data_IF_436624485435
#
_entry.id   IF_436624485435
#
_cell.length_a   1.000
_cell.length_b   1.000
_cell.length_c   1.000
_cell.angle_alpha   90.00
_cell.angle_beta   90.00
_cell.angle_gamma   90.00
#
_symmetry.space_group_name_H-M   'P 1'
#
loop_
_entity.id
_entity.type
_entity.pdbx_description
1 polymer ?
#
# COMPACT_ATOMS: atom_id res chain seq x y z
N UNK A 1 4.24 0.56 -13.52
CA UNK A 1 5.10 -0.74 -13.48
C UNK A 1 6.40 -0.20 -13.39
N UNK A 2 6.57 0.24 -11.77
CA UNK A 2 7.86 0.57 -11.24
C UNK A 2 8.88 -0.39 -11.40
N UNK A 3 10.19 -0.62 -11.14
CA UNK A 3 10.77 -1.34 -10.72
C UNK A 3 10.69 -2.13 -9.39
N UNK A 4 10.49 -1.08 -8.34
CA UNK A 4 10.41 -1.74 -7.10
C UNK A 4 8.59 -1.18 -6.45
N UNK A 5 8.22 -2.18 -5.39
CA UNK A 5 7.26 -1.75 -5.09
C UNK A 5 6.84 -1.14 -3.58
N UNK A 6 7.86 -0.44 -3.28
CA UNK A 6 7.75 0.79 -2.51
C UNK A 6 7.36 2.00 -3.18
N UNK A 7 8.04 1.82 -4.42
CA UNK A 7 7.63 3.07 -5.36
C UNK A 7 6.17 2.97 -6.10
N UNK A 8 5.93 1.85 -6.47
CA UNK A 8 4.43 1.44 -7.05
C UNK A 8 3.46 1.55 -5.63
N UNK A 9 3.65 1.67 -5.16
CA UNK A 9 2.98 2.10 -3.31
C UNK A 9 2.64 3.39 -3.36
N UNK A 10 4.12 4.00 -2.92
CA UNK A 10 4.21 5.63 -3.22
C UNK A 10 2.80 6.46 -3.83
N UNK A 11 3.44 6.13 -5.51
CA UNK A 11 2.67 6.64 -6.01
C UNK A 11 1.24 6.07 -6.01
N UNK A 12 0.53 5.00 -5.78
CA UNK A 12 -0.74 4.70 -5.59
C UNK A 12 -1.16 5.42 -4.40
N UNK A 13 -0.84 5.25 -3.19
CA UNK A 13 -1.20 6.00 -1.83
C UNK A 13 -1.43 7.64 -2.29
N UNK A 14 -0.38 8.52 -2.72
CA UNK A 14 -0.16 9.62 -3.28
C UNK A 14 -1.53 9.93 -4.11
N UNK A 15 -1.66 9.35 -4.74
CA UNK A 15 -2.86 9.22 -5.73
C UNK A 15 -4.33 8.99 -5.46
N UNK A 16 -4.28 8.31 -4.24
CA UNK A 16 -5.57 8.07 -3.42
C UNK A 16 -5.88 9.16 -2.25
N UNK A 17 -4.89 10.21 -1.96
CA UNK A 17 -4.51 11.09 -0.88
C UNK A 17 -5.31 12.42 -1.98
N UNK A 18 -5.01 12.49 -2.74
CA UNK A 18 -5.05 13.53 -3.87
C UNK A 18 -6.77 13.29 -4.09
N UNK A 19 -6.82 11.99 -4.83
CA UNK A 19 -8.42 11.79 -5.22
C UNK A 19 -9.74 12.26 -3.64
N UNK A 20 -9.02 11.75 -2.84
CA UNK A 20 -9.73 12.23 -1.31
C UNK A 20 -9.81 13.27 -1.00
N UNK A 21 -9.14 14.13 -0.93
CA UNK A 21 -9.25 15.97 -1.42
C UNK A 21 -10.06 15.97 -2.40
N UNK A 22 -10.02 16.08 -3.95
CA UNK A 22 -10.54 16.39 -4.32
C UNK A 22 -12.09 16.03 -4.66
N UNK A 23 -12.52 14.86 -3.85
CA UNK A 23 -13.80 14.52 -3.28
C UNK A 23 -14.57 15.04 -2.11
N UNK A 24 -13.68 15.67 -1.26
CA UNK A 24 -13.66 16.74 -0.03
C UNK A 24 -14.15 15.70 1.49
N UNK A 25 -13.28 14.45 1.03
CA UNK A 25 -13.29 13.24 2.00
C UNK A 25 -12.22 13.68 2.80
N UNK A 26 -12.43 12.94 4.31
CA UNK A 26 -11.51 13.06 5.05
C UNK A 26 -10.29 12.21 4.89
N UNK A 27 -8.85 12.69 4.75
CA UNK A 27 -7.62 11.35 5.01
C UNK A 27 -7.61 10.38 5.45
N UNK A 28 -8.37 10.05 6.74
CA UNK A 28 -8.14 9.15 7.33
C UNK A 28 -9.91 7.88 6.25
N UNK A 29 -10.08 8.42 5.36
CA UNK A 29 -11.24 7.33 4.39
C UNK A 29 -9.98 6.07 3.72
N UNK A 30 -8.92 6.74 3.53
CA UNK A 30 -7.66 5.65 2.92
C UNK A 30 -7.50 4.80 3.78
N UNK A 31 -7.41 4.53 5.38
CA UNK A 31 -7.77 3.26 6.54
C UNK A 31 -9.30 2.65 6.27
N UNK A 32 -9.92 2.68 5.38
CA UNK A 32 -11.01 1.74 4.50
C UNK A 32 -10.31 0.86 3.60
N UNK A 33 -9.59 1.68 2.95
CA UNK A 33 -8.65 1.38 1.84
C UNK A 33 -8.22 -0.54 1.54
N UNK A 34 -8.35 -0.89 0.64
CA UNK A 34 -7.35 -2.13 1.03
C UNK A 34 -6.38 -2.20 -0.51
N UNK A 35 -5.26 -2.36 0.15
CA UNK A 35 -3.56 -2.33 -0.82
C UNK A 35 -4.03 -3.96 -1.60
N UNK A 36 -3.95 -3.90 -2.72
CA UNK A 36 -4.01 -5.17 -3.42
C UNK A 36 -2.73 -5.06 -4.25
N UNK A 37 -1.88 -6.52 -4.05
CA UNK A 37 -0.56 -6.72 -5.02
C UNK A 37 -0.61 -7.64 -5.81
N UNK A 38 0.12 -7.39 -6.92
CA UNK A 38 -0.34 -8.46 -7.86
C UNK A 38 0.68 -9.55 -7.55
N UNK A 39 2.05 -9.73 -7.12
CA UNK A 39 3.56 -10.12 -6.33
C UNK A 39 3.36 -10.00 -5.07
N UNK A 40 4.25 -10.25 -4.49
CA UNK A 40 4.66 -11.07 -2.76
C UNK A 40 5.33 -10.09 -2.68
N UNK A 41 5.07 -9.62 -1.52
CA UNK A 41 6.47 -8.48 -1.08
C UNK A 41 7.33 -9.02 -0.27
N UNK A 42 9.04 -8.86 -0.83
CA UNK A 42 10.29 -9.29 -0.78
C UNK A 42 10.47 -9.13 0.73
N UNK A 43 10.17 -8.22 1.28
CA UNK A 43 10.64 -7.41 2.53
C UNK A 43 9.22 -6.61 2.87
N UNK A 44 9.55 -6.62 4.13
CA UNK A 44 8.17 -5.56 5.12
C UNK A 44 8.21 -3.86 4.68
N UNK A 45 9.19 -3.41 4.31
CA UNK A 45 9.14 -2.31 3.89
C UNK A 45 8.34 -1.68 3.08
N UNK A 46 7.00 -2.16 2.45
CA UNK A 46 6.21 -2.00 1.88
C UNK A 46 5.12 -2.18 2.79
N UNK A 47 5.06 -2.63 3.50
CA UNK A 47 4.06 -3.03 4.48
C UNK A 47 4.17 -1.64 6.08
N UNK A 48 5.49 -1.55 6.12
CA UNK A 48 5.92 -0.64 6.97
C UNK A 48 5.25 0.72 6.02
N UNK A 49 5.78 0.81 5.05
CA UNK A 49 5.48 2.43 3.91
C UNK A 49 3.69 2.50 3.81
N UNK A 50 3.01 1.30 3.70
CA UNK A 50 1.76 1.04 3.79
C UNK A 50 1.00 1.81 4.91
N UNK A 51 1.47 1.04 6.22
CA UNK A 51 0.81 2.11 7.05
C UNK A 51 1.32 3.82 7.67
N UNK A 52 2.25 3.81 6.97
CA UNK A 52 2.23 5.38 7.41
C UNK A 52 1.42 6.28 6.65
N UNK A 53 0.64 5.85 5.16
CA UNK A 53 -0.46 5.74 4.82
C UNK A 53 -1.56 5.75 5.18
N UNK A 54 -1.60 5.26 6.39
CA UNK A 54 -3.14 4.61 7.37
C UNK A 54 -3.58 3.21 6.77
N UNK A 55 -3.18 2.81 5.49
CA UNK A 55 -3.42 1.46 5.04
C UNK A 55 -3.42 0.39 6.09
N UNK A 56 -5.08 -0.09 6.08
CA UNK A 56 -4.94 -1.43 7.62
C UNK A 56 -5.25 -2.73 6.90
N UNK A 57 -5.29 -3.04 5.27
CA UNK A 57 -6.05 -4.05 4.96
C UNK A 57 -4.84 -4.22 3.73
N UNK A 58 -4.33 -5.51 3.48
CA UNK A 58 -3.53 -5.31 2.51
C UNK A 58 -3.42 -7.29 2.08
N UNK A 59 -3.86 -7.58 0.39
CA UNK A 59 -3.76 -8.51 0.25
C UNK A 59 -2.86 -8.98 -1.13
N UNK A 60 -2.07 -9.41 -0.97
CA UNK A 60 -1.22 -10.37 -1.73
C UNK A 60 -1.14 -11.57 -1.99
N UNK A 61 -0.71 -12.36 -3.10
CA UNK A 61 0.00 -13.77 -3.32
C UNK A 61 0.61 -14.50 -2.36
N UNK A 62 1.88 -14.14 -1.92
CA UNK A 62 2.57 -14.80 -1.06
C UNK A 62 3.30 -15.55 -1.39
N UNK A 63 4.49 -15.93 -0.71
CA UNK A 63 5.73 -16.94 -1.96
C UNK A 63 6.95 -16.04 -1.54
N UNK A 64 7.55 -15.30 -0.54
CA UNK A 64 8.47 -14.63 -0.48
C UNK A 64 9.30 -15.66 0.38
N UNK A 65 10.42 -15.98 0.29
CA UNK A 65 11.40 -16.71 1.57
C UNK A 65 11.15 -15.76 3.26
N UNK A 66 10.75 -14.38 3.00
CA UNK A 66 10.82 -13.52 4.06
C UNK A 66 8.80 -13.56 4.00
N UNK A 67 8.36 -14.13 3.86
CA UNK A 67 6.98 -13.96 4.40
C UNK A 67 6.09 -13.87 5.95
N UNK A 68 7.10 -14.36 6.36
CA UNK A 68 7.09 -14.37 8.38
C UNK A 68 7.58 -13.25 8.58
N UNK A 69 8.16 -12.41 8.30
CA UNK A 69 8.66 -10.78 8.26
C UNK A 69 7.49 -9.41 7.78
N UNK A 70 6.57 -10.27 6.72
CA UNK A 70 5.94 -9.10 5.76
C UNK A 70 4.84 -9.88 6.63
#
# INVERSE_FOLDING_TARGET
GQPNRVGSLKIAAEKAKENLEFMKLDENEISKCVLASDSFFPFPDSIEEANKYGIRFIIQPGGSVKDKEV
#
